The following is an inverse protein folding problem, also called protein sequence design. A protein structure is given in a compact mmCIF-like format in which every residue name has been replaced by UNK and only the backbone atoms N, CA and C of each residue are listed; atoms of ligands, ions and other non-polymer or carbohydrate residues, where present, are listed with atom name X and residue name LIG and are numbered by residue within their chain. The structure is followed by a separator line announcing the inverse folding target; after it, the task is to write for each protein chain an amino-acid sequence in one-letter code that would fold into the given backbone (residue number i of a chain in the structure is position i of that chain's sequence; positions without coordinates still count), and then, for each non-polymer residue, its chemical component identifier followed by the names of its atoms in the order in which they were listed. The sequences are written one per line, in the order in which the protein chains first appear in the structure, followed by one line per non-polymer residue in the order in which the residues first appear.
data_IF_474588916325
#
_entry.id   IF_474588916325
#
_cell.length_a   1.000
_cell.length_b   1.000
_cell.length_c   1.000
_cell.angle_alpha   90.00
_cell.angle_beta   90.00
_cell.angle_gamma   90.00
#
_symmetry.space_group_name_H-M   'P 1'
#
loop_
_entity.id
_entity.type
_entity.pdbx_description
1 polymer ?
#
# COMPACT_ATOMS: atom_id res chain seq x y z
N UNK A 1 6.34 2.69 21.90
CA UNK A 1 5.84 2.65 22.41
C UNK A 1 5.63 3.75 23.61
N UNK A 2 4.22 4.16 24.00
CA UNK A 2 4.65 5.13 25.40
C UNK A 2 4.92 4.56 26.72
N UNK A 3 5.62 5.32 27.64
CA UNK A 3 5.58 4.88 28.64
C UNK A 3 4.76 5.10 29.81
N UNK A 4 4.34 4.93 30.90
CA UNK A 4 3.81 4.86 32.00
C UNK A 4 3.87 6.86 32.43
N UNK A 5 5.16 7.64 32.14
CA UNK A 5 5.18 8.32 32.88
C UNK A 5 5.26 10.00 31.25
N UNK A 6 4.85 8.84 30.42
CA UNK A 6 4.51 10.20 29.37
C UNK A 6 3.13 10.46 29.20
N UNK A 7 2.05 9.61 29.83
CA UNK A 7 0.76 9.84 30.20
C UNK A 7 0.60 11.23 30.82
N UNK A 8 -0.02 12.30 30.30
CA UNK A 8 -0.19 13.70 30.93
C UNK A 8 -1.50 13.32 32.22
N UNK A 9 -2.11 13.51 31.26
CA UNK A 9 -3.54 13.22 32.15
C UNK A 9 -4.31 12.29 31.97
N UNK A 10 -5.23 11.40 32.98
CA UNK A 10 -5.64 10.79 33.30
C UNK A 10 -7.55 10.81 33.17
N UNK A 11 -7.72 10.73 32.56
CA UNK A 11 -9.73 11.00 32.27
C UNK A 11 -10.44 9.47 32.34
N UNK A 12 -11.63 9.66 33.21
CA UNK A 12 -12.43 8.52 33.50
C UNK A 12 -13.64 9.04 32.68
N UNK A 13 -14.14 7.83 32.23
CA UNK A 13 -15.47 8.00 31.24
C UNK A 13 -16.29 6.91 31.53
N UNK A 14 -17.55 7.53 31.57
CA UNK A 14 -18.81 6.52 32.04
C UNK A 14 -19.17 6.15 33.53
N UNK A 15 -20.30 5.52 33.83
CA UNK A 15 -20.65 5.93 35.04
C UNK A 15 -19.73 4.60 36.23
N UNK A 16 -19.38 3.59 35.36
CA UNK A 16 -18.74 2.69 36.48
C UNK A 16 -17.70 3.05 36.72
N UNK A 17 -16.63 4.23 36.12
CA UNK A 17 -15.62 4.54 36.81
C UNK A 17 -15.70 5.08 38.07
N UNK A 18 -16.85 5.66 38.45
CA UNK A 18 -17.57 5.98 39.84
C UNK A 18 -16.82 5.07 41.06
N UNK A 19 -16.95 4.01 40.79
CA UNK A 19 -16.76 2.65 41.50
C UNK A 19 -15.16 3.09 42.22
N UNK A 20 -15.21 3.41 43.61
CA UNK A 20 -13.75 3.58 44.09
C UNK A 20 -12.44 2.28 43.90
N UNK A 21 -13.20 1.39 43.63
CA UNK A 21 -11.76 -0.25 43.42
C UNK A 21 -11.59 0.15 41.85
N UNK A 22 -12.47 0.57 40.88
CA UNK A 22 -11.73 1.37 39.89
C UNK A 22 -11.07 2.45 39.81
N UNK A 23 -10.99 3.59 40.22
CA UNK A 23 -10.45 4.64 40.74
C UNK A 23 -8.82 4.35 41.21
N UNK A 24 -8.78 3.57 42.54
CA UNK A 24 -7.74 3.10 43.03
C UNK A 24 -6.51 1.58 42.19
N UNK A 25 -7.53 1.00 41.51
CA UNK A 25 -6.63 0.43 40.56
C UNK A 25 -6.30 1.58 39.12
N UNK A 26 -7.03 2.11 38.65
CA UNK A 26 -6.05 2.78 37.82
C UNK A 26 -5.15 3.56 38.46
N UNK A 27 -5.51 4.56 39.69
CA UNK A 27 -4.49 5.76 40.49
C UNK A 27 -2.59 4.90 40.45
N UNK A 28 -3.52 3.49 40.91
CA UNK A 28 -2.03 1.93 41.53
C UNK A 28 -1.31 2.12 40.02
N UNK A 29 -1.86 2.00 39.13
CA UNK A 29 -1.54 1.54 37.71
C UNK A 29 -0.58 2.74 37.20
N UNK A 30 -1.14 4.23 37.10
CA UNK A 30 -0.75 5.12 36.77
C UNK A 30 0.19 5.75 37.40
N UNK A 31 0.57 5.57 38.88
CA UNK A 31 1.11 6.40 39.28
C UNK A 31 0.28 7.54 40.07
N UNK A 32 -0.15 8.10 39.85
CA UNK A 32 -1.28 9.67 39.36
C UNK A 32 -2.66 9.64 39.55
N UNK A 33 -3.37 10.39 40.12
CA UNK A 33 -4.83 10.35 40.67
C UNK A 33 -5.58 10.44 39.28
N UNK A 34 -6.52 10.04 39.01
CA UNK A 34 -7.50 10.38 37.82
C UNK A 34 -8.16 11.57 38.01
N UNK A 35 -7.96 13.19 36.63
CA UNK A 35 -8.57 14.20 36.82
C UNK A 35 -10.17 14.21 37.39
N UNK A 36 -10.25 15.15 38.26
CA UNK A 36 -11.69 15.57 38.55
C UNK A 36 -12.49 16.71 37.65
N UNK A 37 -11.47 16.86 37.27
CA UNK A 37 -12.04 18.41 35.78
C UNK A 37 -13.63 17.52 35.17
N UNK A 38 -13.90 16.23 34.82
CA UNK A 38 -14.75 16.53 33.97
C UNK A 38 -16.02 15.07 34.89
N UNK A 39 -17.30 15.68 34.81
CA UNK A 39 -18.28 14.74 35.11
C UNK A 39 -18.02 13.45 34.08
N UNK A 40 -17.95 11.81 34.97
CA UNK A 40 -17.70 10.93 34.14
C UNK A 40 -19.08 10.38 33.39
N UNK A 41 -20.23 10.90 33.77
CA UNK A 41 -21.84 10.48 33.05
C UNK A 41 -22.11 11.57 31.99
N UNK A 42 -21.30 12.54 31.77
CA UNK A 42 -21.44 14.01 30.79
C UNK A 42 -20.64 14.36 30.26
N UNK A 43 -19.69 13.86 30.33
CA UNK A 43 -18.37 14.18 29.48
C UNK A 43 -18.03 14.00 27.87
N UNK A 44 -19.01 12.22 27.83
CA UNK A 44 -19.56 12.47 26.27
C UNK A 44 -20.35 13.38 25.32
N UNK A 45 -21.13 13.25 26.25
CA UNK A 45 -22.56 14.68 25.91
C UNK A 45 -21.60 16.08 25.05
N UNK A 46 -20.98 16.11 26.45
CA UNK A 46 -19.91 17.97 26.56
C UNK A 46 -18.99 17.54 25.05
N UNK A 47 -18.63 16.41 24.77
CA UNK A 47 -16.70 16.29 23.91
C UNK A 47 -17.95 16.61 22.53
N UNK A 48 -19.18 15.79 22.48
CA UNK A 48 -20.29 15.97 21.43
C UNK A 48 -20.40 17.14 20.92
N UNK A 49 -20.52 18.06 22.46
CA UNK A 49 -21.04 19.34 22.04
C UNK A 49 -19.77 20.21 21.44
N UNK A 50 -18.97 20.46 21.91
CA UNK A 50 -17.89 21.34 21.80
C UNK A 50 -17.18 20.14 20.16
N UNK A 51 -17.48 19.56 19.84
CA UNK A 51 -17.06 18.95 18.01
C UNK A 51 -17.86 19.36 17.37
N UNK A 52 -19.27 19.44 17.92
CA UNK A 52 -20.28 20.18 16.62
C UNK A 52 -20.22 21.61 16.64
N UNK A 53 -19.40 22.91 17.40
CA UNK A 53 -19.13 23.78 17.84
C UNK A 53 -18.09 24.17 16.78
N UNK A 54 -17.10 22.96 16.57
CA UNK A 54 -15.94 23.14 15.55
C UNK A 54 -16.19 22.96 14.64
N UNK A 55 -17.28 22.02 14.07
CA UNK A 55 -17.63 22.05 13.00
C UNK A 55 -18.38 23.04 12.12
N UNK A 56 -19.26 23.43 12.85
CA UNK A 56 -19.75 24.84 12.98
C UNK A 56 -19.01 25.89 12.78
N UNK A 57 -17.55 26.23 13.21
CA UNK A 57 -17.20 26.99 13.43
C UNK A 57 -16.80 27.88 14.45
N UNK A 58 -18.08 27.89 15.37
CA UNK A 58 -18.32 28.08 16.46
C UNK A 58 -17.08 28.77 17.67
N UNK A 59 -16.47 26.94 18.06
CA UNK A 59 -14.88 26.64 18.41
C UNK A 59 -14.13 26.53 17.65
N UNK A 60 -13.03 27.27 18.04
CA UNK A 60 -11.76 27.95 16.84
C UNK A 60 -10.80 27.07 17.80
N UNK A 61 -10.61 26.91 19.27
CA UNK A 61 -9.30 27.21 20.04
C UNK A 61 -9.44 25.54 20.26
N UNK A 62 -10.12 24.78 19.69
CA UNK A 62 -9.74 23.22 19.62
C UNK A 62 -9.98 22.21 18.81
N UNK A 63 -8.84 21.94 18.53
CA UNK A 63 -8.19 20.89 17.15
C UNK A 63 -8.60 19.57 17.68
N UNK A 64 -9.63 18.55 17.00
CA UNK A 64 -10.17 17.47 17.45
C UNK A 64 -9.47 16.66 16.14
N UNK A 65 -8.76 15.94 16.09
CA UNK A 65 -8.14 14.92 14.89
C UNK A 65 -8.38 13.89 15.23
N UNK A 66 -9.68 13.11 14.01
CA UNK A 66 -9.43 11.64 14.05
C UNK A 66 -7.96 10.98 13.43
N UNK A 67 -8.27 9.54 13.46
CA UNK A 67 -7.71 9.09 12.94
C UNK A 67 -7.94 7.45 12.10
N UNK A 68 -7.51 7.48 10.90
CA UNK A 68 -7.94 5.89 10.36
C UNK A 68 -7.23 4.98 10.88
N UNK A 69 -8.57 3.81 11.83
CA UNK A 69 -7.98 2.75 12.46
C UNK A 69 -7.30 2.20 11.83
N UNK A 70 -7.18 1.47 10.45
CA UNK A 70 -6.40 0.91 9.24
C UNK A 70 -6.13 1.38 8.50
N UNK A 71 -4.66 0.58 7.59
CA UNK A 71 -4.62 1.19 6.07
C UNK A 71 -5.92 0.88 5.23
N UNK A 72 -5.90 1.93 4.35
CA UNK A 72 -6.45 1.90 2.74
C UNK A 72 -5.52 1.61 2.12
N UNK A 73 -6.08 0.82 1.09
CA UNK A 73 -5.61 0.59 -0.51
C UNK A 73 -6.34 0.04 -1.38
N UNK A 74 -5.60 -0.24 -2.41
CA UNK A 74 -6.36 -1.12 -3.55
C UNK A 74 -5.50 -2.56 -3.89
N UNK A 75 -6.38 -3.48 -4.66
CA UNK A 75 -5.47 -4.29 -5.50
C UNK A 75 -4.92 -3.39 -6.62
N UNK A 76 -3.57 -4.60 -6.47
CA UNK A 76 -2.51 -4.33 -7.47
C UNK A 76 -1.85 -5.81 -8.42
N UNK A 77 -1.57 -5.52 -9.46
CA UNK A 77 -1.06 -6.85 -10.09
C UNK A 77 -0.22 -8.33 -9.17
N UNK A 78 -0.69 -9.15 -9.09
CA UNK A 78 -0.07 -10.12 -8.31
C UNK A 78 -1.26 -10.08 -6.66
N UNK A 79 -2.30 -9.22 -6.86
CA UNK A 79 -3.05 -9.94 -5.56
C UNK A 79 -2.63 -9.33 -4.11
N UNK A 80 -1.81 -7.95 -4.46
CA UNK A 80 -0.93 -7.49 -3.32
C UNK A 80 -2.06 -6.25 -2.71
N UNK A 81 -2.37 -5.62 -1.93
CA UNK A 81 -2.70 -4.37 -1.18
C UNK A 81 -1.94 -3.02 -1.03
N UNK A 82 -1.53 -2.26 -2.59
CA UNK A 82 -0.79 -1.12 -2.05
C UNK A 82 -1.48 -0.40 -1.13
N UNK A 83 -0.76 0.16 -0.24
CA UNK A 83 -1.32 1.27 0.78
C UNK A 83 -1.60 2.29 0.05
N UNK A 84 -2.56 2.94 0.21
CA UNK A 84 -2.94 4.64 -0.22
C UNK A 84 -2.90 5.52 0.83
N UNK A 85 -3.62 4.93 1.99
CA UNK A 85 -3.53 5.49 2.75
C UNK A 85 -2.80 4.77 4.32
N UNK A 86 -1.92 5.20 5.12
CA UNK A 86 -1.51 4.21 6.00
C UNK A 86 -2.67 4.29 7.51
N UNK A 87 -2.67 3.28 8.53
CA UNK A 87 -2.98 3.00 9.52
C UNK A 87 -2.75 4.47 10.59
N UNK A 88 -3.66 5.01 11.13
CA UNK A 88 -3.49 6.13 12.17
C UNK A 88 -3.00 7.46 11.53
N UNK A 89 -3.57 7.35 10.01
CA UNK A 89 -3.19 8.57 9.62
C UNK A 89 -4.70 9.58 9.82
N UNK A 90 -4.33 10.78 10.19
CA UNK A 90 -5.20 12.13 10.37
C UNK A 90 -6.14 12.69 9.83
N UNK A 91 -7.03 12.11 10.15
CA UNK A 91 -8.35 12.69 8.78
C UNK A 91 -8.50 14.40 9.24
N UNK A 92 -8.78 14.84 8.56
CA UNK A 92 -9.30 14.50 6.96
C UNK A 92 -7.99 14.31 5.74
N UNK A 93 -8.10 13.77 5.24
CA UNK A 93 -6.67 13.27 4.59
C UNK A 93 -7.00 13.23 2.68
N UNK A 94 -6.11 13.45 1.83
CA UNK A 94 -6.34 12.67 0.56
C UNK A 94 -5.08 12.42 0.06
N UNK A 95 -4.80 11.32 -0.48
CA UNK A 95 -3.94 11.15 -1.70
C UNK A 95 -4.32 10.45 -2.95
N UNK A 96 -3.17 10.74 -3.97
CA UNK A 96 -3.43 10.01 -5.28
C UNK A 96 -2.08 9.71 -5.77
N UNK A 97 -2.24 8.97 -6.35
CA UNK A 97 -1.21 7.73 -6.71
C UNK A 97 -1.62 7.78 -8.62
N UNK A 98 -0.90 7.38 -9.44
CA UNK A 98 -1.16 6.93 -10.64
C UNK A 98 -0.40 5.50 -10.96
N UNK A 99 -1.46 4.01 -11.36
CA UNK A 99 -1.41 3.20 -11.97
C UNK A 99 -1.44 3.33 -12.99
N UNK A 100 -1.45 2.03 -14.09
CA UNK A 100 -1.50 1.50 -15.16
C UNK A 100 -2.54 0.55 -15.71
N UNK A 101 -2.56 -0.16 -16.72
CA UNK A 101 -2.55 -1.12 -16.86
C UNK A 101 -2.05 -3.08 -16.88
N UNK A 102 -2.61 -4.00 -16.40
CA UNK A 102 -1.60 -5.03 -16.15
C UNK A 102 -1.91 -5.78 -17.77
N UNK A 103 -2.43 -5.77 -18.67
CA UNK A 103 -2.67 -6.30 -19.97
C UNK A 103 -2.74 -5.50 -21.29
N UNK A 104 -2.53 -5.86 -22.11
CA UNK A 104 -2.22 -4.94 -23.51
C UNK A 104 -3.57 -5.04 -23.95
N UNK A 105 -4.10 -3.58 -24.43
CA UNK A 105 -5.75 -3.10 -24.95
C UNK A 105 -6.46 -3.71 -23.83
N UNK A 106 -6.71 -2.90 -22.72
CA UNK A 106 -7.23 -3.26 -22.18
C UNK A 106 -8.25 -2.14 -21.60
N UNK A 107 -9.95 -2.46 -22.12
CA UNK A 107 -10.82 -1.37 -21.84
C UNK A 107 -11.38 -1.15 -21.12
N UNK A 108 -11.04 -1.52 -19.84
CA UNK A 108 -11.56 -0.81 -18.32
C UNK A 108 -10.33 -1.25 -17.08
N UNK A 109 -10.26 -1.04 -16.23
CA UNK A 109 -9.75 -1.46 -15.06
C UNK A 109 -11.10 -1.69 -13.41
N UNK A 110 -10.48 -2.73 -13.06
CA UNK A 110 -11.52 -2.97 -11.52
C UNK A 110 -11.16 -2.14 -10.42
N UNK A 111 -11.23 -1.17 -9.58
CA UNK A 111 -10.64 -1.21 -8.46
C UNK A 111 -11.50 -1.30 -7.47
N UNK A 112 -10.79 -2.65 -6.39
CA UNK A 112 -11.04 -3.08 -5.58
C UNK A 112 -10.24 -2.04 -4.41
N UNK A 113 -11.23 -1.69 -3.61
CA UNK A 113 -10.89 -0.67 -1.89
C UNK A 113 -11.17 -1.66 -0.62
N UNK A 114 -9.81 -1.57 -0.08
CA UNK A 114 -9.49 -2.76 0.41
C UNK A 114 -9.40 -1.71 1.97
N UNK A 115 -9.07 -2.54 2.98
CA UNK A 115 -9.13 -1.90 4.59
C UNK A 115 -8.42 -3.34 5.18
N UNK A 116 -7.33 -2.90 5.84
CA UNK A 116 -6.87 -3.72 6.96
C UNK A 116 -4.66 -3.22 6.36
N UNK A 117 -4.61 -4.43 7.56
CA UNK A 117 -2.78 -4.57 7.08
C UNK A 117 -2.11 -5.46 6.54
N UNK A 118 -3.03 -6.23 6.36
CA UNK A 118 -2.50 -7.66 5.63
C UNK A 118 -1.46 -7.19 4.10
N UNK A 119 -0.29 -7.65 3.58
CA UNK A 119 -0.01 -7.12 2.28
C UNK A 119 -0.82 -7.73 0.99
N UNK A 120 -1.25 -8.89 1.32
CA UNK A 120 -2.55 -9.57 0.24
C UNK A 120 -3.72 -9.10 0.27
N UNK A 121 -4.15 -8.84 -0.60
CA UNK A 121 -5.58 -8.10 -1.25
C UNK A 121 -6.30 -9.21 -0.45
N UNK A 122 -6.67 -10.25 -1.04
CA UNK A 122 -7.27 -10.95 -0.11
C UNK A 122 -7.60 -11.56 1.27
N UNK A 123 -6.58 -10.94 1.91
CA UNK A 123 -6.34 -11.46 3.43
C UNK A 123 -6.97 -9.83 4.08
N UNK A 124 -7.11 -9.19 3.86
CA UNK A 124 -7.80 -7.45 3.95
C UNK A 124 -9.52 -8.07 3.62
N UNK A 125 -10.42 -6.67 4.33
CA UNK A 125 -11.83 -6.54 4.21
C UNK A 125 -12.02 -5.89 2.75
N UNK A 126 -12.79 -6.07 1.86
CA UNK A 126 -12.64 -5.39 0.73
C UNK A 126 -13.98 -4.65 1.42
N UNK A 127 -14.02 -3.02 1.18
CA UNK A 127 -14.83 -2.02 1.47
C UNK A 127 -15.92 -1.21 0.13
N UNK A 128 -15.03 -1.87 -0.97
CA UNK A 128 -15.94 -1.17 -2.63
C UNK A 128 -15.07 -1.64 -3.69
N UNK A 129 -15.65 -1.40 -4.72
CA UNK A 129 -15.71 -2.40 -5.88
C UNK A 129 -16.04 -1.11 -6.96
N UNK A 130 -15.47 -0.67 -7.88
CA UNK A 130 -16.33 0.05 -9.46
C UNK A 130 -14.90 -0.16 -10.16
N UNK A 131 -15.80 -0.02 -11.39
CA UNK A 131 -15.22 -0.13 -12.72
C UNK A 131 -14.52 1.58 -13.72
N UNK A 132 -13.93 1.16 -13.90
CA UNK A 132 -13.59 2.45 -14.79
C UNK A 132 -13.12 1.97 -16.35
N UNK A 133 -14.33 2.36 -17.30
CA UNK A 133 -14.55 1.87 -18.20
C UNK A 133 -14.13 2.77 -19.60
N UNK A 134 -13.61 1.95 -20.62
CA UNK A 134 -13.57 3.42 -21.56
C UNK A 134 -12.01 3.77 -22.15
N UNK A 135 -11.21 3.18 -21.61
CA UNK A 135 -9.71 3.49 -21.47
C UNK A 135 -9.29 2.76 -23.35
N UNK A 136 -8.54 3.73 -23.80
CA UNK A 136 -8.25 3.73 -25.30
C UNK A 136 -6.82 2.79 -25.17
N UNK A 137 -7.53 1.81 -26.40
CA UNK A 137 -6.24 0.64 -26.29
C UNK A 137 -5.14 0.54 -26.60
N UNK A 138 -4.06 0.57 -25.59
CA UNK A 138 -2.60 0.73 -25.49
C UNK A 138 -2.07 -0.48 -25.35
N UNK A 139 -0.45 -0.42 -25.08
CA UNK A 139 -0.05 -1.57 -24.76
C UNK A 139 0.22 -1.41 -22.88
N UNK A 140 0.69 -2.62 -22.32
CA UNK A 140 0.44 -2.33 -20.97
C UNK A 140 1.09 -1.69 -20.29
N UNK A 141 0.91 -0.71 -19.33
CA UNK A 141 1.76 -0.14 -18.70
C UNK A 141 2.06 2.03 -19.39
N UNK A 142 1.13 1.67 -20.47
CA UNK A 142 1.18 3.16 -20.95
C UNK A 142 -0.07 3.89 -20.93
N UNK A 143 -1.28 3.48 -20.51
CA UNK A 143 -2.22 4.00 -19.78
C UNK A 143 -1.83 4.42 -18.40
N UNK A 144 -2.28 5.39 -18.06
CA UNK A 144 -2.12 6.23 -16.56
C UNK A 144 -3.44 6.97 -15.92
N UNK A 145 -4.08 5.94 -15.32
CA UNK A 145 -4.66 5.90 -14.18
C UNK A 145 -4.49 6.45 -12.66
N UNK A 146 -5.12 7.66 -12.72
CA UNK A 146 -5.09 8.22 -11.48
C UNK A 146 -6.03 7.84 -10.47
N UNK A 147 -5.47 6.78 -9.44
CA UNK A 147 -6.91 6.94 -8.22
C UNK A 147 -6.15 8.01 -7.27
N UNK A 148 -7.55 8.97 -6.99
CA UNK A 148 -7.39 9.40 -5.63
C UNK A 148 -8.36 9.02 -3.96
N UNK A 149 -7.85 8.66 -3.00
CA UNK A 149 -8.21 8.78 -1.58
C UNK A 149 -8.63 10.10 -1.23
N UNK A 150 -10.07 10.21 -0.85
CA UNK A 150 -10.06 11.32 0.04
C UNK A 150 -11.18 10.87 0.90
N UNK A 151 -10.60 11.51 2.16
CA UNK A 151 -11.33 11.10 3.36
C UNK A 151 -11.73 12.67 4.20
N UNK A 152 -12.95 12.65 4.20
CA UNK A 152 -13.38 14.23 4.83
C UNK A 152 -13.34 13.59 6.11
N UNK A 153 -13.92 15.56 6.86
CA UNK A 153 -13.46 15.60 8.50
C UNK A 153 -14.78 14.62 9.17
N UNK A 154 -15.76 13.74 8.61
CA UNK A 154 -16.61 13.05 9.35
C UNK A 154 -16.10 11.49 8.88
N UNK A 155 -15.00 11.29 8.30
CA UNK A 155 -14.74 9.57 7.94
C UNK A 155 -15.21 9.24 6.84
N UNK A 156 -15.71 10.03 5.74
CA UNK A 156 -16.17 9.46 4.83
C UNK A 156 -15.39 9.54 3.81
N UNK A 157 -15.31 8.07 3.28
CA UNK A 157 -13.85 7.52 2.06
C UNK A 157 -14.66 8.63 0.91
N UNK A 158 -14.27 8.74 -0.26
CA UNK A 158 -14.02 8.93 -1.80
C UNK A 158 -13.38 8.14 -2.44
N UNK A 159 -12.95 7.33 -3.19
CA UNK A 159 -12.36 6.72 -3.95
C UNK A 159 -12.46 7.17 -5.64
N UNK A 160 -11.69 7.64 -6.25
CA UNK A 160 -12.09 8.29 -7.56
C UNK A 160 -10.66 7.74 -7.99
N UNK A 161 -11.25 7.21 -9.84
CA UNK A 161 -10.44 7.08 -10.73
C UNK A 161 -10.46 7.64 -12.24
N UNK A 162 -9.28 7.58 -12.31
CA UNK A 162 -9.32 9.16 -13.67
C UNK A 162 -8.01 9.01 -14.76
N UNK A 163 -8.79 7.77 -16.05
CA UNK A 163 -7.78 8.30 -17.22
C UNK A 163 -7.80 9.35 -17.63
N UNK A 164 -6.05 9.68 -17.44
CA UNK A 164 -5.34 11.01 -18.01
C UNK A 164 -5.21 11.07 -19.46
N UNK A 165 -5.37 10.15 -20.29
CA UNK A 165 -5.89 10.02 -21.18
C UNK A 165 -7.21 10.53 -22.08
N UNK A 166 -8.18 10.11 -21.87
CA UNK A 166 -9.61 10.29 -22.07
C UNK A 166 -10.41 11.15 -21.25
N UNK A 167 -9.68 12.06 -19.94
CA UNK A 167 -10.20 12.30 -18.84
C UNK A 167 -11.31 11.56 -18.10
N UNK A 168 -11.83 10.54 -18.62
CA UNK A 168 -13.27 9.93 -18.02
C UNK A 168 -12.68 9.06 -16.60
N UNK A 169 -13.60 9.48 -15.86
CA UNK A 169 -13.98 8.99 -14.30
C UNK A 169 -14.73 8.51 -13.82
N UNK A 170 -14.72 7.58 -13.12
CA UNK A 170 -15.52 7.07 -11.84
C UNK A 170 -15.03 7.08 -10.50
N UNK A 171 -16.17 7.29 -9.69
CA UNK A 171 -16.02 7.21 -8.28
C UNK A 171 -17.09 6.34 -7.29
N UNK A 172 -16.72 6.07 -6.43
CA UNK A 172 -17.28 5.54 -5.26
C UNK A 172 -17.11 6.37 -3.71
N UNK A 173 -18.28 6.23 -3.23
CA UNK A 173 -18.36 6.86 -1.50
C UNK A 173 -18.62 5.93 -0.93
N UNK A 174 -17.46 5.57 0.20
CA UNK A 174 -17.52 5.07 1.19
C UNK A 174 -17.79 5.54 2.61
N UNK A 175 -19.34 4.92 3.45
CA UNK A 175 -19.07 5.79 4.60
C UNK A 175 -18.87 4.88 5.81
N UNK A 176 -18.09 5.57 7.02
CA UNK A 176 -17.46 5.25 7.77
C UNK A 176 -18.02 4.04 8.81
N UNK A 177 -19.69 3.92 8.38
CA UNK A 177 -20.58 2.94 8.97
C UNK A 177 -20.31 1.97 8.50
N UNK A 178 -20.09 1.65 7.34
CA UNK A 178 -19.29 0.18 6.69
C UNK A 178 -18.84 -0.40 7.40
N UNK A 179 -18.33 -0.04 8.53
CA UNK A 179 -17.17 -0.75 9.01
C UNK A 179 -16.87 -1.98 10.25
N UNK A 180 -16.23 -2.02 10.48
CA UNK A 180 -15.12 -3.02 11.46
C UNK A 180 -15.66 -2.57 12.74
N UNK A 181 -16.02 -3.61 13.45
CA UNK A 181 -16.29 -3.34 14.90
C UNK A 181 -15.29 -3.26 15.40
N UNK A 182 -15.01 -2.80 16.48
CA UNK A 182 -13.11 -2.66 17.38
C UNK A 182 -13.03 -4.10 17.82
N UNK A 183 -13.72 -4.89 17.94
CA UNK A 183 -12.90 -5.98 18.02
C UNK A 183 -12.66 -6.74 16.83
N UNK A 184 -13.16 -6.21 15.53
CA UNK A 184 -12.99 -6.25 14.72
C UNK A 184 -11.58 -6.30 13.99
N UNK A 185 -10.94 -4.70 14.07
CA UNK A 185 -10.12 -3.81 14.02
C UNK A 185 -9.12 -4.79 14.65
N UNK A 186 -9.36 -5.11 16.55
CA UNK A 186 -8.10 -5.67 16.91
C UNK A 186 -7.84 -6.69 16.65
N UNK A 187 -8.66 -7.61 16.35
CA UNK A 187 -8.53 -8.80 15.05
C UNK A 187 -7.73 -8.50 14.12
N UNK A 188 -7.98 -7.51 13.69
CA UNK A 188 -7.28 -7.67 12.09
C UNK A 188 -5.81 -7.03 12.26
N UNK A 189 -5.62 -6.36 12.89
CA UNK A 189 -4.02 -5.87 13.43
C UNK A 189 -3.55 -6.95 14.35
N UNK A 190 -4.22 -7.83 15.07
CA UNK A 190 -3.26 -8.98 15.99
C UNK A 190 -2.47 -10.34 14.48
N UNK A 191 -4.09 -10.66 13.35
CA UNK A 191 -3.66 -11.25 12.46
C UNK A 191 -2.39 -11.22 11.50
N UNK A 192 -2.24 -9.69 11.47
CA UNK A 192 -0.90 -8.79 11.04
C UNK A 192 -0.14 -9.15 11.61
N UNK A 193 0.05 -8.75 12.90
CA UNK A 193 1.37 -8.78 13.17
C UNK A 193 1.86 -10.62 13.54
N UNK A 194 0.72 -11.17 13.83
CA UNK A 194 0.88 -12.62 13.86
C UNK A 194 1.53 -13.23 12.45
N UNK A 195 0.82 -12.86 11.33
CA UNK A 195 1.50 -13.49 9.84
C UNK A 195 2.49 -12.38 9.49
N UNK A 196 3.45 -11.68 9.82
CA UNK A 196 4.34 -10.39 9.34
C UNK A 196 5.27 -10.93 8.88
N UNK A 197 5.49 -12.15 9.31
CA UNK A 197 7.31 -13.02 8.40
C UNK A 197 6.67 -13.80 7.11
N UNK A 198 5.73 -14.35 7.70
CA UNK A 198 5.16 -15.09 6.35
C UNK A 198 4.78 -14.03 5.02
N UNK A 199 3.61 -13.31 5.00
CA UNK A 199 3.23 -12.31 4.77
C UNK A 199 4.63 -11.29 3.72
N UNK A 200 5.78 -11.11 4.83
CA UNK A 200 6.80 -10.42 4.64
C UNK A 200 7.23 -11.33 3.03
N UNK A 201 7.41 -12.53 3.24
CA UNK A 201 8.19 -13.19 2.04
C UNK A 201 7.40 -13.43 0.94
N UNK A 202 6.44 -13.70 1.41
CA UNK A 202 4.70 -13.56 0.08
C UNK A 202 5.10 -12.38 -0.98
N UNK A 203 5.19 -11.59 -0.04
CA UNK A 203 4.93 -10.04 -0.87
C UNK A 203 5.69 -10.23 -1.49
N UNK A 204 7.52 -10.07 -0.73
CA UNK A 204 8.67 -9.99 -1.70
C UNK A 204 8.99 -10.91 -2.94
N UNK A 205 8.08 -12.13 -3.08
CA UNK A 205 8.03 -13.14 -3.79
C UNK A 205 7.25 -12.97 -5.09
N UNK A 206 6.15 -11.84 -4.90
CA UNK A 206 5.14 -11.47 -5.39
C UNK A 206 5.96 -10.35 -6.47
N UNK A 207 6.27 -9.22 -5.58
CA UNK A 207 7.11 -8.14 -6.13
C UNK A 207 8.41 -8.44 -7.17
N UNK A 208 9.25 -9.61 -6.45
CA UNK A 208 10.02 -10.15 -7.75
C UNK A 208 9.44 -10.99 -9.04
N UNK A 209 8.63 -11.42 -9.08
CA UNK A 209 7.88 -11.67 -9.94
C UNK A 209 6.68 -10.80 -11.16
N UNK A 210 6.53 -9.92 -10.19
CA UNK A 210 6.43 -8.88 -11.02
C UNK A 210 7.17 -7.48 -11.47
N UNK A 211 8.25 -8.04 -11.59
CA UNK A 211 9.34 -7.13 -11.43
C UNK A 211 9.88 -7.73 -12.44
N UNK A 212 10.28 -9.15 -12.57
CA UNK A 212 10.52 -9.92 -13.56
C UNK A 212 9.14 -10.10 -14.87
N UNK A 213 8.67 -10.25 -14.89
CA UNK A 213 7.21 -9.31 -15.89
C UNK A 213 7.79 -8.49 -16.71
N UNK A 214 7.60 -7.39 -15.71
CA UNK A 214 8.34 -5.69 -16.14
C UNK A 214 9.48 -5.72 -17.05
N UNK A 215 10.15 -6.44 -16.51
CA UNK A 215 11.54 -6.19 -16.91
C UNK A 215 11.74 -7.19 -18.51
N UNK A 216 10.87 -8.22 -18.19
CA UNK A 216 10.65 -9.34 -19.82
C UNK A 216 9.67 -8.71 -20.91
N UNK A 217 9.05 -8.05 -20.60
CA UNK A 217 7.94 -7.10 -21.36
C UNK A 217 8.95 -5.55 -21.86
N UNK A 218 9.40 -4.98 -21.05
CA UNK A 218 10.42 -4.21 -21.53
C UNK A 218 11.38 -4.30 -22.15
N UNK A 219 12.53 -5.58 -22.19
CA UNK A 219 13.25 -6.19 -22.77
C UNK A 219 12.82 -6.16 -24.16
N UNK A 220 11.23 -7.32 -24.41
CA UNK A 220 11.02 -7.28 -25.63
C UNK A 220 10.41 -6.56 -26.35
N UNK A 221 10.27 -5.29 -25.74
CA UNK A 221 9.91 -4.12 -26.61
C UNK A 221 10.96 -3.39 -26.67
N UNK A 222 11.83 -3.21 -26.54
CA UNK A 222 13.05 -2.68 -26.57
C UNK A 222 13.87 -3.18 -27.99
N UNK A 223 14.01 -4.95 -27.71
CA UNK A 223 14.40 -5.00 -28.74
C UNK A 223 13.83 -5.34 -29.99
N UNK A 224 12.40 -5.24 -29.93
CA UNK A 224 11.58 -5.17 -31.43
C UNK A 224 11.75 -3.67 -31.90
N UNK A 225 11.60 -2.80 -30.98
CA UNK A 225 12.05 -1.41 -31.54
C UNK A 225 13.70 -1.01 -32.01
N UNK A 226 14.61 -1.59 -31.23
CA UNK A 226 15.89 -1.40 -31.59
C UNK A 226 16.72 -2.61 -32.16
N UNK A 227 16.26 -3.58 -32.33
CA UNK A 227 16.96 -4.98 -32.46
C UNK A 227 17.98 -4.70 -33.77
N UNK A 228 17.37 -4.44 -35.06
CA UNK A 228 18.07 -3.87 -36.08
C UNK A 228 19.61 -3.03 -35.64
N UNK A 229 19.52 -2.16 -34.59
CA UNK A 229 20.33 -1.22 -34.61
C UNK A 229 21.42 -1.63 -33.89
N UNK A 230 20.97 -3.15 -32.57
CA UNK A 230 22.52 -3.85 -31.69
C UNK A 230 22.89 -4.43 -32.48
N UNK A 231 24.44 -4.63 -32.29
CA UNK A 231 25.23 -5.33 -32.90
C UNK A 231 25.07 -6.84 -32.38
N UNK A 232 25.22 -7.79 -33.79
CA UNK A 232 24.95 -8.97 -33.02
C UNK A 232 25.56 -9.63 -31.79
N UNK A 233 26.66 -9.22 -31.64
CA UNK A 233 27.60 -9.80 -30.49
C UNK A 233 26.97 -9.03 -29.05
N UNK A 234 26.14 -8.49 -28.74
CA UNK A 234 25.22 -8.00 -27.81
C UNK A 234 24.24 -8.00 -27.67
N UNK A 235 23.59 -8.59 -29.08
CA UNK A 235 22.27 -8.68 -28.82
C UNK A 235 22.16 -10.43 -28.11
N UNK A 236 22.62 -11.31 -28.92
CA UNK A 236 22.67 -12.37 -28.20
C UNK A 236 22.61 -13.02 -26.97
N UNK A 237 23.66 -12.34 -25.73
CA UNK A 237 23.62 -12.23 -24.59
C UNK A 237 22.00 -11.85 -24.39
N UNK A 238 21.50 -10.86 -24.30
CA UNK A 238 20.59 -10.38 -24.23
C UNK A 238 19.17 -11.23 -24.32
N UNK A 239 18.96 -11.69 -25.42
CA UNK A 239 18.41 -12.89 -26.27
C UNK A 239 18.06 -14.14 -25.15
N UNK A 240 19.90 -14.28 -24.73
CA UNK A 240 19.99 -15.50 -23.99
C UNK A 240 19.25 -15.60 -22.57
N UNK A 241 19.90 -14.09 -22.20
CA UNK A 241 19.29 -13.51 -20.75
C UNK A 241 17.86 -13.60 -20.43
N UNK A 242 17.08 -13.19 -21.39
CA UNK A 242 15.50 -12.76 -21.61
C UNK A 242 14.84 -14.22 -21.63
N UNK A 243 15.58 -15.20 -22.18
CA UNK A 243 15.21 -16.54 -22.40
C UNK A 243 14.89 -17.41 -21.12
N UNK A 244 16.48 -17.25 -20.21
CA UNK A 244 16.30 -17.89 -18.89
C UNK A 244 15.86 -17.53 -17.91
N UNK A 245 15.33 -15.68 -18.56
CA UNK A 245 14.40 -14.98 -17.41
C UNK A 245 12.83 -15.36 -17.51
N UNK A 246 12.22 -15.53 -18.78
CA UNK A 246 11.22 -16.04 -19.45
C UNK A 246 10.81 -17.50 -18.72
N UNK A 247 12.30 -18.40 -18.87
CA UNK A 247 12.03 -20.11 -18.46
C UNK A 247 11.52 -20.10 -16.63
N UNK A 248 11.93 -19.14 -15.90
CA UNK A 248 12.32 -19.15 -14.89
C UNK A 248 10.80 -18.67 -14.40
N UNK A 249 10.68 -17.56 -14.79
CA UNK A 249 9.06 -16.95 -14.35
C UNK A 249 8.03 -18.32 -15.06
N UNK A 250 7.84 -18.89 -16.38
CA UNK A 250 6.81 -19.48 -16.40
C UNK A 250 6.36 -21.25 -15.14
N UNK A 251 8.01 -21.15 -14.69
CA UNK A 251 8.08 -22.17 -13.73
C UNK A 251 8.14 -21.79 -12.27
N UNK A 252 7.78 -20.55 -12.24
CA UNK A 252 7.85 -19.84 -11.17
C UNK A 252 8.48 -20.78 -9.96
N UNK A 253 9.64 -20.69 -10.58
CA UNK A 253 11.31 -20.86 -9.51
C UNK A 253 11.41 -19.95 -9.41
N UNK A 254 11.18 -19.44 -7.92
CA UNK A 254 11.87 -18.50 -6.43
C UNK A 254 12.07 -19.40 -5.75
N UNK A 255 13.57 -18.78 -4.83
CA UNK A 255 14.45 -18.32 -4.96
C UNK A 255 15.73 -18.92 -5.92
N UNK A 256 16.07 -18.17 -7.49
CA UNK A 256 17.32 -18.46 -7.65
C UNK A 256 18.41 -17.68 -7.95
N UNK A 257 19.45 -17.72 -7.70
CA UNK A 257 20.25 -16.60 -7.57
C UNK A 257 21.00 -16.42 -8.95
N UNK A 258 20.45 -17.64 -9.50
CA UNK A 258 20.73 -16.98 -11.36
C UNK A 258 19.74 -15.91 -12.03
N UNK A 259 18.62 -15.82 -11.33
CA UNK A 259 17.38 -14.73 -11.76
C UNK A 259 17.71 -13.62 -11.80
N UNK A 260 18.67 -13.42 -10.26
CA UNK A 260 19.15 -12.12 -10.03
C UNK A 260 20.20 -12.19 -11.01
N UNK A 261 20.83 -12.61 -11.83
CA UNK A 261 21.81 -12.35 -12.30
C UNK A 261 21.56 -12.14 -13.91
N UNK A 262 20.47 -12.95 -14.22
CA UNK A 262 19.87 -12.18 -14.97
C UNK A 262 18.45 -11.12 -15.45
N UNK A 263 18.26 -10.42 -14.41
CA UNK A 263 17.35 -10.26 -13.74
C UNK A 263 18.55 -8.10 -14.11
N UNK A 264 19.58 -8.62 -13.26
CA UNK A 264 21.00 -7.70 -13.06
C UNK A 264 20.91 -7.43 -15.05
N UNK A 265 21.44 -8.54 -15.67
CA UNK A 265 22.23 -8.01 -16.62
C UNK A 265 21.28 -7.43 -17.39
N UNK A 266 19.62 -8.04 -17.75
CA UNK A 266 19.09 -7.38 -18.27
C UNK A 266 18.92 -6.09 -18.25
N UNK A 267 18.77 -5.60 -16.73
CA UNK A 267 18.52 -3.99 -16.36
C UNK A 267 19.81 -2.77 -16.67
N UNK A 268 21.14 -3.80 -16.51
CA UNK A 268 22.34 -3.46 -17.15
C UNK A 268 22.11 -2.94 -18.03
N UNK A 269 21.79 -4.01 -19.63
CA UNK A 269 21.60 -3.69 -20.46
C UNK A 269 20.75 -2.73 -20.68
N UNK A 270 19.39 -2.59 -20.45
CA UNK A 270 18.52 -2.01 -20.81
C UNK A 270 18.62 -0.03 -20.49
N UNK A 271 19.63 0.07 -19.13
CA UNK A 271 19.41 0.93 -18.89
C UNK A 271 20.85 1.80 -18.95
N UNK A 272 21.77 1.24 -19.74
CA UNK A 272 22.85 2.17 -19.93
C UNK A 272 23.49 1.16 -20.89
N UNK A 273 23.49 1.16 -22.29
CA UNK A 273 24.21 0.81 -23.20
C UNK A 273 25.94 0.91 -22.83
N UNK A 274 26.36 2.18 -22.21
CA UNK A 274 27.98 2.17 -22.08
C UNK A 274 28.24 1.47 -20.61
N UNK A 275 27.71 0.69 -20.18
CA UNK A 275 28.41 0.08 -18.86
C UNK A 275 29.33 -1.17 -18.92
N UNK A 276 28.91 -1.43 -20.25
CA UNK A 276 28.68 -3.12 -20.62
C UNK A 276 30.72 -2.77 -20.60
N UNK A 277 31.51 -2.25 -20.54
CA UNK A 277 33.44 -2.00 -20.74
C UNK A 277 33.85 -2.57 -18.67
N UNK A 278 32.79 -2.24 -18.21
CA UNK A 278 33.49 -2.42 -16.38
C UNK A 278 32.98 -3.90 -16.16
N UNK A 279 31.78 -4.26 -16.68
CA UNK A 279 31.45 -5.72 -15.96
C UNK A 279 32.23 -6.88 -16.96
N UNK A 280 32.40 -6.81 -17.75
CA UNK A 280 33.48 -8.14 -18.35
C UNK A 280 34.21 -8.50 -17.68
N UNK A 281 35.22 -7.46 -16.88
CA UNK A 281 36.66 -8.00 -16.72
C UNK A 281 35.51 -8.40 -15.14
N UNK A 282 34.79 -8.13 -14.63
CA UNK A 282 34.53 -9.00 -13.16
C UNK A 282 33.99 -10.52 -12.74
N UNK A 283 32.78 -10.63 -14.49
CA UNK A 283 32.31 -11.67 -14.68
C UNK A 283 33.09 -12.95 -15.15
N UNK A 284 34.59 -13.02 -15.28
CA UNK A 284 35.17 -13.94 -16.35
C UNK A 284 36.00 -14.33 -15.42
N UNK A 285 36.32 -13.83 -14.14
CA UNK A 285 36.66 -14.48 -13.03
C UNK A 285 36.40 -15.13 -12.41
N UNK A 286 34.66 -15.67 -12.11
CA UNK A 286 33.69 -15.96 -11.90
C UNK A 286 33.58 -17.11 -12.35
N UNK A 287 33.50 -17.41 -13.36
CA UNK A 287 32.84 -18.41 -14.26
C UNK A 287 34.30 -19.63 -14.60
N UNK A 288 34.81 -18.85 -14.42
CA UNK A 288 36.28 -19.86 -14.80
C UNK A 288 37.08 -19.92 -13.89
N UNK A 289 37.48 -19.86 -12.46
CA UNK A 289 37.63 -20.30 -11.62
C UNK A 289 39.20 -21.04 -11.82
N UNK A 290 39.90 -20.12 -12.41
CA UNK A 290 41.20 -20.27 -12.73
C UNK A 290 41.80 -18.62 -11.74
N UNK A 291 42.67 -19.03 -11.10
CA UNK A 291 43.48 -18.15 -10.30
C UNK A 291 44.07 -17.09 -11.37
#
# INVERSE_FOLDING_TARGET
GLSISDINEIILVGGSTRIPAIQQAVEKFFGKAPSKGVNPDEVVALGAAIQGGVLTGDVKDVLLLDVTPLSLGIETMGGVMTKMIEANTTIPTKKTETFTTAVDNQPSVEIKVLQGERPMAAQNKQIGIFHLDGIMPARRGEPQIEVTFDIDANGILNVTAKDKATGKEQKIRIEASSGLSDEEIKRMKAEAEANAEADKKEKERIEKLNRADATIFQTEKQLAELGDKIPADKKAPIEEALKNLKDAYEKKILPFEGLWNCLEIVETYVQNPYVFYVFQRRYFFWITGKN
#
